data_IF_015645082147
#
_entry.id   IF_015645082147
#
_cell.length_a   1.000
_cell.length_b   1.000
_cell.length_c   1.000
_cell.angle_alpha   90.00
_cell.angle_beta   90.00
_cell.angle_gamma   90.00
#
_symmetry.space_group_name_H-M   'P 1'
#
loop_
_entity.id
_entity.type
_entity.pdbx_description
1 polymer ?
#
# COMPACT_ATOMS: atom_id res chain seq x y z
N UNK A 1 73.11 -7.13 -3.87
CA UNK A 1 72.67 -8.07 -3.59
C UNK A 1 71.75 -8.17 -2.59
N UNK A 2 70.36 -8.72 -2.57
CA UNK A 2 69.62 -9.29 -3.85
C UNK A 2 68.32 -9.14 -3.46
N UNK A 3 67.60 -9.23 -4.57
CA UNK A 3 66.13 -9.32 -4.65
C UNK A 3 65.26 -10.08 -4.15
N UNK A 4 64.52 -10.02 -2.97
CA UNK A 4 63.55 -11.81 -2.60
C UNK A 4 62.35 -10.62 -2.65
N UNK A 5 61.31 -11.35 -4.18
CA UNK A 5 60.15 -11.21 -4.01
C UNK A 5 59.15 -12.32 -3.31
N UNK A 6 57.76 -11.63 -3.20
CA UNK A 6 56.70 -13.00 -3.43
C UNK A 6 55.32 -11.78 -3.10
N UNK A 7 54.40 -12.10 -4.14
CA UNK A 7 53.45 -11.83 -3.77
C UNK A 7 52.36 -12.47 -3.21
N UNK A 8 51.23 -12.30 -2.27
CA UNK A 8 49.46 -12.28 -1.68
C UNK A 8 49.16 -11.48 -1.38
N UNK A 9 47.96 -11.61 -1.06
CA UNK A 9 47.07 -11.50 -1.95
C UNK A 9 45.92 -11.09 -1.26
N UNK A 10 44.77 -10.36 -2.37
CA UNK A 10 43.68 -9.58 -2.44
C UNK A 10 42.47 -10.61 -1.61
N UNK A 11 41.57 -10.76 -0.44
CA UNK A 11 40.55 -10.78 -0.45
C UNK A 11 40.21 -10.57 1.48
N UNK A 12 39.14 -10.02 0.97
CA UNK A 12 37.99 -9.98 1.35
C UNK A 12 37.05 -9.60 2.91
N UNK A 13 36.02 -8.92 3.33
CA UNK A 13 34.39 -9.13 2.77
C UNK A 13 34.61 -7.50 2.73
N UNK A 14 33.87 -7.68 1.70
CA UNK A 14 32.76 -6.00 1.59
C UNK A 14 31.50 -6.77 1.94
N UNK A 15 30.96 -6.55 2.75
CA UNK A 15 29.68 -7.02 3.78
C UNK A 15 28.78 -6.27 2.79
N UNK A 16 27.75 -6.78 1.73
CA UNK A 16 26.89 -6.23 1.17
C UNK A 16 25.87 -6.58 1.85
N UNK A 17 25.52 -5.42 2.71
CA UNK A 17 24.14 -5.10 2.98
C UNK A 17 23.21 -4.88 1.97
N UNK A 18 22.47 -5.31 1.08
CA UNK A 18 21.65 -5.79 0.45
C UNK A 18 20.37 -5.05 1.08
N UNK A 19 20.46 -4.23 1.29
CA UNK A 19 19.00 -3.51 1.65
C UNK A 19 18.39 -3.50 0.07
N UNK A 20 17.57 -4.82 0.14
CA UNK A 20 16.66 -4.90 -0.47
C UNK A 20 16.01 -3.48 -0.54
N UNK A 21 16.30 -2.04 -1.31
CA UNK A 21 15.23 -1.44 -1.41
C UNK A 21 14.15 -1.99 -1.65
N UNK A 22 12.71 -2.35 -1.04
CA UNK A 22 11.32 -2.33 -1.20
C UNK A 22 11.09 -1.88 -2.28
N UNK A 23 10.24 -2.26 -3.42
CA UNK A 23 10.18 -1.40 -4.31
C UNK A 23 9.22 -0.17 -3.82
N UNK A 24 9.28 1.28 -3.77
CA UNK A 24 8.11 1.81 -3.08
C UNK A 24 6.74 1.58 -3.95
N UNK A 25 6.14 0.18 -3.08
CA UNK A 25 4.36 0.87 -3.69
C UNK A 25 3.65 1.76 -3.52
N UNK A 26 3.81 3.11 -4.63
CA UNK A 26 3.11 4.15 -5.15
C UNK A 26 1.70 4.15 -4.96
N UNK A 27 1.19 2.97 -4.34
CA UNK A 27 -0.44 2.70 -4.18
C UNK A 27 -0.19 3.39 -2.67
N UNK A 28 0.74 4.00 -1.63
CA UNK A 28 0.09 5.05 -0.74
C UNK A 28 0.02 4.01 0.40
N UNK A 29 0.86 2.62 0.67
CA UNK A 29 0.38 1.80 1.19
C UNK A 29 -0.39 1.28 1.80
N UNK A 30 -1.39 0.56 0.48
CA UNK A 30 -2.34 -0.15 0.58
C UNK A 30 -1.99 -1.27 0.25
N UNK A 31 -2.45 -2.33 0.92
CA UNK A 31 -2.07 -3.44 0.90
C UNK A 31 -2.22 -4.27 -0.67
N UNK A 32 -1.20 -4.83 -1.02
CA UNK A 32 -1.66 -5.43 -2.69
C UNK A 32 -2.81 -6.69 -2.30
N UNK A 33 -3.93 -6.21 -3.54
CA UNK A 33 -5.14 -6.79 -3.84
C UNK A 33 -5.70 -6.60 -4.84
N UNK A 34 -6.62 -7.23 -5.69
CA UNK A 34 -7.64 -6.35 -6.11
C UNK A 34 -8.49 -5.59 -6.00
N UNK A 35 -8.63 -4.74 -6.58
CA UNK A 35 -9.84 -3.48 -6.59
C UNK A 35 -8.85 -2.46 -5.56
N UNK A 36 -7.13 -3.10 -5.37
CA UNK A 36 -6.69 -1.40 -4.73
C UNK A 36 -6.22 -0.52 -5.17
N UNK A 37 -6.60 -0.49 -7.14
CA UNK A 37 -6.46 0.51 -7.73
C UNK A 37 -7.51 1.32 -7.81
N UNK A 38 -9.00 1.21 -7.53
CA UNK A 38 -10.12 2.01 -7.79
C UNK A 38 -10.00 2.71 -5.80
N UNK A 39 -9.63 1.84 -5.24
CA UNK A 39 -9.28 2.40 -3.72
C UNK A 39 -8.41 3.67 -3.62
N UNK A 40 -7.32 3.52 -4.21
CA UNK A 40 -5.98 4.62 -4.64
C UNK A 40 -6.58 6.03 -5.06
N UNK A 41 -7.37 5.41 -6.40
CA UNK A 41 -7.92 6.89 -7.54
C UNK A 41 -9.22 7.60 -6.56
N UNK A 42 -9.65 6.55 -5.71
CA UNK A 42 -11.08 7.26 -5.90
C UNK A 42 -10.96 7.68 -4.18
N UNK A 43 -10.26 7.01 -3.15
CA UNK A 43 -10.23 7.39 -1.65
C UNK A 43 -9.44 9.20 -1.58
N UNK A 44 -8.24 9.02 -2.22
CA UNK A 44 -6.66 10.13 -1.85
C UNK A 44 -7.38 11.72 -2.79
N UNK A 45 -8.94 11.77 -2.80
CA UNK A 45 -9.21 12.94 -3.84
C UNK A 45 -9.56 14.13 -2.61
N UNK A 46 -9.54 13.92 -1.49
CA UNK A 46 -10.38 14.97 -0.34
C UNK A 46 -9.57 15.01 0.76
N UNK A 47 -8.55 13.47 0.83
CA UNK A 47 -7.58 13.82 2.20
C UNK A 47 -7.08 12.28 1.74
N UNK A 48 -5.87 12.31 2.87
CA UNK A 48 -4.39 11.42 3.03
C UNK A 48 -5.13 9.84 2.85
N UNK A 49 -4.59 8.93 1.99
CA UNK A 49 -4.83 7.67 2.11
C UNK A 49 -4.59 6.77 3.71
N UNK A 50 -3.98 7.58 4.29
CA UNK A 50 -3.45 7.45 5.87
C UNK A 50 -4.94 7.32 6.51
N UNK A 51 -5.77 7.79 6.27
CA UNK A 51 -7.16 7.67 6.43
C UNK A 51 -7.96 6.88 6.27
N UNK A 52 -7.92 6.08 5.22
CA UNK A 52 -7.96 5.18 5.08
C UNK A 52 -7.15 3.84 5.44
N UNK A 53 -6.31 3.43 5.57
CA UNK A 53 -5.46 2.57 5.79
C UNK A 53 -5.34 2.66 7.38
N UNK A 54 -5.81 3.65 8.48
CA UNK A 54 -5.69 3.26 9.63
C UNK A 54 -6.90 2.73 10.26
N UNK A 55 -8.27 2.57 9.64
CA UNK A 55 -9.20 1.81 9.81
C UNK A 55 -9.47 0.28 9.14
N UNK A 56 -9.99 -0.10 10.26
CA UNK A 56 -10.55 -1.78 10.22
C UNK A 56 -11.78 -1.45 10.85
N UNK A 57 -12.78 -1.36 9.49
CA UNK A 57 -14.21 -2.44 9.34
C UNK A 57 -14.94 -3.37 8.86
N UNK A 58 -16.04 -3.37 8.77
CA UNK A 58 -16.66 -4.21 8.08
C UNK A 58 -17.00 -4.08 6.90
N UNK A 59 -17.44 -5.23 5.96
CA UNK A 59 -17.88 -4.06 4.61
C UNK A 59 -19.01 -3.14 4.89
N UNK A 60 -19.78 -4.25 5.71
CA UNK A 60 -20.98 -3.23 5.97
C UNK A 60 -20.81 -1.62 6.55
N UNK A 61 -19.64 -1.57 7.49
CA UNK A 61 -19.50 -0.33 7.97
C UNK A 61 -18.69 0.29 7.11
N UNK A 62 -17.89 0.20 6.45
CA UNK A 62 -17.58 1.08 5.07
C UNK A 62 -18.64 1.55 3.81
N UNK A 63 -19.29 0.19 3.68
CA UNK A 63 -20.82 0.65 2.76
C UNK A 63 -21.15 1.89 3.61
N UNK A 64 -21.66 2.06 4.54
CA UNK A 64 -22.01 3.35 5.31
C UNK A 64 -21.01 4.19 5.38
N UNK A 65 -19.88 4.46 5.37
CA UNK A 65 -19.01 5.37 5.04
C UNK A 65 -18.98 5.91 4.04
N UNK A 66 -19.39 5.29 2.98
CA UNK A 66 -19.06 5.67 1.98
C UNK A 66 -20.77 6.22 1.39
N UNK A 67 -21.48 5.94 1.57
CA UNK A 67 -22.78 6.44 1.67
C UNK A 67 -22.90 8.00 2.53
N UNK A 68 -22.00 8.10 4.13
CA UNK A 68 -21.49 9.39 4.61
C UNK A 68 -20.95 10.15 3.76
N UNK A 69 -20.10 9.58 2.79
CA UNK A 69 -19.09 10.49 2.16
C UNK A 69 -19.67 11.73 1.26
N UNK A 70 -20.69 10.79 0.87
CA UNK A 70 -20.99 11.15 -0.57
C UNK A 70 -22.61 12.05 0.14
N UNK A 71 -23.26 11.76 1.13
CA UNK A 71 -24.33 12.46 1.64
C UNK A 71 -23.81 14.20 2.31
N UNK A 72 -22.89 13.33 3.39
CA UNK A 72 -22.31 14.70 4.45
C UNK A 72 -20.78 15.08 3.43
N UNK A 73 -19.97 14.30 3.42
CA UNK A 73 -18.89 15.20 2.56
C UNK A 73 -18.49 15.58 1.17
N UNK A 74 -19.59 15.74 0.15
CA UNK A 74 -19.56 16.09 -0.65
C UNK A 74 -18.91 15.00 -1.84
N UNK A 75 -18.73 14.00 -1.44
CA UNK A 75 -17.95 13.11 -2.60
C UNK A 75 -18.76 12.52 -3.34
N UNK A 76 -18.18 12.49 -4.95
CA UNK A 76 -19.56 11.92 -5.89
C UNK A 76 -19.34 10.85 -6.07
N UNK A 77 -20.58 10.06 -6.18
CA UNK A 77 -21.43 8.85 -6.33
C UNK A 77 -20.35 8.23 -7.02
N UNK A 78 -19.55 7.19 -6.75
CA UNK A 78 -19.29 6.03 -7.39
C UNK A 78 -20.57 5.20 -8.21
N UNK A 79 -20.03 5.21 -9.08
CA UNK A 79 -20.70 3.61 -10.38
C UNK A 79 -20.89 3.27 -9.50
N UNK A 80 -21.57 1.75 -9.46
CA UNK A 80 -22.61 0.32 -8.53
C UNK A 80 -21.34 -0.57 -9.00
N UNK A 81 -20.37 -0.65 -9.85
CA UNK A 81 -19.97 -1.58 -10.34
C UNK A 81 -18.27 -1.17 -9.11
N UNK A 82 -17.67 -0.07 -9.49
CA UNK A 82 -16.49 0.52 -8.90
C UNK A 82 -16.51 0.50 -7.71
N UNK A 83 -17.81 0.67 -6.78
CA UNK A 83 -18.24 0.81 -5.76
C UNK A 83 -18.45 -0.67 -4.88
N UNK A 84 -18.76 -1.26 -5.74
CA UNK A 84 -19.03 -2.80 -5.12
C UNK A 84 -17.21 -3.36 -4.98
N UNK A 85 -16.40 -3.29 -5.93
CA UNK A 85 -14.93 -3.58 -6.49
C UNK A 85 -14.22 -2.98 -4.68
N UNK A 86 -14.58 -1.76 -4.74
CA UNK A 86 -14.17 -0.96 -3.58
C UNK A 86 -14.49 -1.54 -2.60
N UNK A 87 -15.71 -1.51 -2.04
CA UNK A 87 -16.37 -2.56 -0.60
C UNK A 87 -15.56 -3.99 -0.81
N UNK A 88 -15.61 -4.52 -1.89
CA UNK A 88 -14.64 -5.84 -1.30
C UNK A 88 -13.45 -6.04 -1.08
N UNK A 89 -12.68 -4.93 -1.65
CA UNK A 89 -10.93 -4.69 -1.26
C UNK A 89 -10.87 -3.97 0.12
N UNK A 90 -11.65 -3.55 0.36
CA UNK A 90 -11.75 -2.41 1.67
C UNK A 90 -12.00 -3.30 2.65
N UNK A 91 -12.92 -4.71 2.62
CA UNK A 91 -13.34 -5.56 3.07
C UNK A 91 -12.04 -6.65 3.54
N UNK A 92 -11.55 -7.04 2.66
CA UNK A 92 -10.84 -8.14 2.30
C UNK A 92 -8.98 -7.72 2.90
N UNK A 93 -8.67 -6.53 2.44
CA UNK A 93 -7.51 -5.83 2.83
C UNK A 93 -7.68 -5.03 4.07
N UNK A 94 -8.61 -4.44 4.47
CA UNK A 94 -8.28 -3.57 5.76
C UNK A 94 -9.83 -3.91 6.63
N UNK A 95 -10.14 -5.13 6.61
CA UNK A 95 -11.82 -5.52 7.18
C UNK A 95 -11.39 -5.24 8.58
N UNK A 96 -12.24 -5.37 9.45
CA UNK A 96 -12.37 -6.23 10.84
C UNK A 96 -13.13 -7.36 10.79
N UNK A 97 -12.72 -8.87 11.19
CA UNK A 97 -13.79 -9.79 11.26
C UNK A 97 -14.99 -9.64 12.16
N UNK A 98 -16.07 -9.52 11.89
CA UNK A 98 -17.09 -9.40 12.32
C UNK A 98 -17.79 -10.17 13.17
#
# INVERSE_FOLDING_TARGET
MTADRVRAALAGAALALAGAAAAEDDYGGLPEGEGREWVYFSCQHCHSLRTVTNQRFSRRVWDEVLDWMVEEQGMVPLDPEIRAEILDYLAEALGAEG
#
